data_IF_876312689875
#
_entry.id   IF_876312689875
#
_cell.length_a   1.000
_cell.length_b   1.000
_cell.length_c   1.000
_cell.angle_alpha   90.00
_cell.angle_beta   90.00
_cell.angle_gamma   90.00
#
_symmetry.space_group_name_H-M   'P 1'
#
loop_
_entity.id
_entity.type
_entity.pdbx_description
1 polymer ?
#
# COMPACT_ATOMS: atom_id res chain seq x y z
N UNK A 1 -26.71 -17.68 1.07
CA UNK A 1 -25.19 -17.93 1.30
C UNK A 1 -24.93 -17.89 2.93
N UNK A 2 -23.75 -18.71 3.19
CA UNK A 2 -23.88 -18.27 5.22
C UNK A 2 -22.66 -17.98 4.91
N UNK A 3 -22.48 -16.30 5.26
CA UNK A 3 -21.63 -14.98 5.69
C UNK A 3 -20.41 -16.02 6.68
N UNK A 4 -20.69 -17.04 7.21
CA UNK A 4 -20.09 -17.60 8.21
C UNK A 4 -19.01 -18.67 7.81
N UNK A 5 -18.86 -18.97 7.13
CA UNK A 5 -17.84 -20.48 6.35
C UNK A 5 -16.35 -19.43 5.92
N UNK A 6 -15.14 -20.07 5.73
CA UNK A 6 -13.98 -19.00 5.95
C UNK A 6 -14.19 -18.36 4.30
N UNK A 7 -14.69 -19.42 3.48
CA UNK A 7 -14.49 -18.51 2.03
C UNK A 7 -15.42 -17.43 1.35
N UNK A 8 -16.40 -17.61 2.03
CA UNK A 8 -17.64 -16.62 1.96
C UNK A 8 -16.98 -15.57 2.96
N UNK A 9 -16.61 -15.48 3.36
CA UNK A 9 -16.32 -14.41 5.17
C UNK A 9 -15.04 -13.84 4.28
N UNK A 10 -14.09 -14.52 3.92
CA UNK A 10 -12.42 -13.67 3.10
C UNK A 10 -13.12 -12.97 1.58
N UNK A 11 -13.79 -13.93 0.94
CA UNK A 11 -14.32 -13.27 -0.20
C UNK A 11 -15.08 -11.81 0.30
N UNK A 12 -16.01 -11.99 1.02
CA UNK A 12 -16.66 -10.64 1.39
C UNK A 12 -15.84 -9.74 2.34
N UNK A 13 -14.64 -9.94 3.00
CA UNK A 13 -13.93 -8.64 3.36
C UNK A 13 -12.55 -8.32 2.27
N UNK A 14 -12.60 -9.15 1.02
CA UNK A 14 -11.35 -8.65 -0.07
C UNK A 14 -11.81 -8.44 -0.44
N UNK A 15 -12.95 -8.25 -1.25
CA UNK A 15 -14.38 -7.19 -1.82
C UNK A 15 -14.08 -6.13 -1.52
N UNK A 16 -14.21 -5.43 -0.03
CA UNK A 16 -14.11 -4.27 -0.30
C UNK A 16 -13.09 -3.43 -0.29
N UNK A 17 -11.92 -4.07 -0.83
CA UNK A 17 -10.52 -3.16 -1.29
C UNK A 17 -11.11 -3.20 -2.89
N UNK A 18 -11.22 -2.05 -3.29
CA UNK A 18 -11.30 -2.07 -5.29
C UNK A 18 -10.00 -2.65 -5.92
N UNK A 19 -9.05 -2.64 -4.75
CA UNK A 19 -7.53 -3.59 -6.00
C UNK A 19 -7.50 -4.74 -5.70
N UNK A 20 -8.78 -5.79 -5.29
CA UNK A 20 -8.79 -7.16 -5.64
C UNK A 20 -9.57 -7.51 -6.75
N UNK A 21 -9.96 -6.51 -7.51
CA UNK A 21 -10.98 -6.77 -9.11
C UNK A 21 -12.12 -8.01 -8.72
N UNK A 22 -12.35 -8.57 -6.87
CA UNK A 22 -13.40 -9.47 -7.15
C UNK A 22 -14.92 -9.00 -7.77
N UNK A 23 -15.04 -8.17 -8.57
CA UNK A 23 -16.22 -7.34 -8.89
C UNK A 23 -15.83 -6.97 -10.32
N UNK A 24 -14.45 -7.44 -10.69
CA UNK A 24 -14.08 -6.58 -12.15
C UNK A 24 -15.15 -7.47 -12.94
N UNK A 25 -15.41 -6.78 -14.54
CA UNK A 25 -15.29 -7.46 -15.69
C UNK A 25 -14.34 -7.10 -16.86
N UNK A 26 -13.82 -8.39 -17.30
CA UNK A 26 -12.98 -8.67 -18.01
C UNK A 26 -13.80 -8.69 -19.98
N UNK A 27 -12.74 -7.75 -20.46
CA UNK A 27 -12.89 -7.90 -21.88
C UNK A 27 -11.97 -8.37 -22.17
N UNK A 28 -11.93 -9.00 -23.62
CA UNK A 28 -10.95 -9.73 -24.24
C UNK A 28 -11.01 -9.14 -25.71
N UNK A 29 -9.66 -8.83 -25.83
CA UNK A 29 -9.54 -8.22 -27.11
C UNK A 29 -8.36 -8.82 -28.08
N UNK A 30 -8.31 -9.01 -28.97
CA UNK A 30 -7.45 -9.15 -30.06
C UNK A 30 -5.95 -8.23 -30.56
N UNK A 31 -5.78 -7.08 -30.37
CA UNK A 31 -5.29 -6.00 -30.62
C UNK A 31 -4.70 -4.85 -29.48
N UNK A 32 -3.90 -4.18 -29.53
CA UNK A 32 -3.51 -3.09 -28.20
C UNK A 32 -4.30 -2.10 -28.85
N UNK A 33 -4.73 -1.76 -30.32
CA UNK A 33 -5.33 -0.52 -30.51
C UNK A 33 -6.97 -1.08 -30.09
N UNK A 34 -7.42 -1.77 -29.98
CA UNK A 34 -8.79 -2.76 -30.19
C UNK A 34 -9.06 -2.39 -28.65
N UNK A 35 -8.02 -2.35 -27.53
CA UNK A 35 -7.82 -2.42 -26.62
C UNK A 35 -7.98 -0.79 -25.92
N UNK A 36 -7.31 -0.48 -26.38
CA UNK A 36 -7.19 1.23 -25.75
C UNK A 36 -8.55 2.06 -26.73
N UNK A 37 -9.25 1.60 -27.79
CA UNK A 37 -10.21 1.60 -27.60
C UNK A 37 -11.23 1.74 -26.45
N UNK A 38 -11.61 0.58 -26.00
CA UNK A 38 -12.24 0.06 -25.43
C UNK A 38 -12.13 0.72 -23.79
N UNK A 39 -10.67 0.82 -23.34
CA UNK A 39 -10.34 1.78 -22.35
C UNK A 39 -10.44 3.07 -22.45
N UNK A 40 -10.66 3.99 -23.27
CA UNK A 40 -11.21 5.00 -23.90
C UNK A 40 -12.62 5.50 -23.75
N UNK A 41 -13.41 4.11 -24.00
CA UNK A 41 -14.76 4.38 -24.38
C UNK A 41 -15.57 3.57 -22.42
N UNK A 42 -14.72 3.08 -22.21
CA UNK A 42 -15.39 2.55 -20.41
C UNK A 42 -14.71 3.40 -19.21
N UNK A 43 -13.73 4.12 -19.51
CA UNK A 43 -13.08 4.72 -18.89
C UNK A 43 -14.26 6.66 -18.51
N UNK A 44 -14.80 6.79 -19.34
CA UNK A 44 -15.94 7.82 -19.13
C UNK A 44 -17.04 7.89 -19.22
N UNK A 45 -17.24 6.19 -18.69
CA UNK A 45 -18.62 5.77 -17.68
C UNK A 45 -18.67 6.21 -16.27
N UNK A 46 -19.87 6.95 -15.38
CA UNK A 46 -19.72 7.64 -14.23
C UNK A 46 -19.93 6.21 -13.47
N UNK A 47 -19.76 4.98 -13.90
CA UNK A 47 -19.64 3.43 -12.85
C UNK A 47 -18.67 2.98 -12.93
N UNK A 48 -17.79 3.54 -13.92
CA UNK A 48 -16.06 2.83 -13.75
C UNK A 48 -15.48 3.75 -12.80
N UNK A 49 -15.10 2.61 -11.96
CA UNK A 49 -13.41 3.53 -11.44
C UNK A 49 -12.29 3.86 -11.98
N UNK A 50 -12.29 2.65 -12.30
CA UNK A 50 -10.96 2.20 -13.52
C UNK A 50 -11.05 1.31 -14.27
N UNK A 51 -10.05 1.91 -15.34
CA UNK A 51 -10.15 0.80 -16.34
C UNK A 51 -8.30 0.10 -16.32
N UNK A 52 -7.94 -0.83 -16.79
CA UNK A 52 -6.94 -1.47 -16.61
C UNK A 52 -6.48 -2.43 -17.57
N UNK A 53 -5.70 -2.52 -18.55
CA UNK A 53 -4.70 -3.13 -19.32
C UNK A 53 -2.92 -3.28 -19.13
N UNK A 54 -2.22 -4.14 -19.65
CA UNK A 54 -0.96 -3.92 -20.02
C UNK A 54 -0.33 -2.97 -19.89
N UNK A 55 -0.87 -1.69 -20.38
CA UNK A 55 -0.19 -0.47 -21.11
C UNK A 55 -0.15 0.26 -19.25
N UNK A 56 -1.37 -0.11 -18.42
CA UNK A 56 -1.22 0.57 -17.33
C UNK A 56 -0.48 0.42 -16.16
N UNK A 57 0.46 -0.88 -16.58
CA UNK A 57 2.10 -1.04 -15.78
C UNK A 57 3.05 -0.40 -16.13
N UNK A 58 2.96 0.19 -17.30
CA UNK A 58 3.58 1.31 -18.11
C UNK A 58 3.63 2.66 -17.57
N UNK A 59 4.95 3.27 -16.31
CA UNK A 59 4.09 4.77 -15.62
C UNK A 59 4.02 5.78 -16.91
N UNK A 60 3.25 7.07 -16.97
CA UNK A 60 3.80 7.88 -17.68
C UNK A 60 4.94 9.04 -16.74
N UNK A 61 5.34 9.51 -17.57
CA UNK A 61 6.35 10.72 -17.25
C UNK A 61 7.41 10.44 -16.30
N UNK A 62 7.99 9.47 -16.69
CA UNK A 62 8.82 8.64 -16.02
C UNK A 62 10.18 9.58 -15.88
N UNK A 63 10.54 10.45 -17.15
CA UNK A 63 12.14 10.95 -17.01
C UNK A 63 11.86 12.02 -15.66
N UNK A 64 10.92 12.60 -15.60
CA UNK A 64 10.40 13.82 -14.76
C UNK A 64 10.44 13.22 -12.99
N UNK A 65 9.43 11.93 -12.84
CA UNK A 65 9.56 11.24 -11.79
C UNK A 65 10.60 10.61 -11.08
N UNK A 66 11.66 10.07 -12.24
CA UNK A 66 12.70 9.41 -11.38
C UNK A 66 14.00 10.07 -11.84
N UNK A 67 14.25 11.58 -12.06
CA UNK A 67 14.86 12.78 -11.33
C UNK A 67 14.66 12.58 -10.00
N UNK A 68 13.59 12.78 -9.65
CA UNK A 68 12.94 13.16 -8.39
C UNK A 68 13.08 12.22 -7.78
N UNK A 69 12.97 11.28 -7.73
CA UNK A 69 13.48 10.35 -7.09
C UNK A 69 15.10 10.21 -6.84
N UNK A 70 15.39 9.93 -7.58
CA UNK A 70 17.41 10.45 -7.60
C UNK A 70 17.70 11.40 -6.89
N UNK A 71 16.85 12.34 -7.00
CA UNK A 71 17.29 13.53 -5.57
C UNK A 71 16.89 13.13 -4.45
N UNK A 72 15.58 12.77 -4.01
CA UNK A 72 14.80 12.14 -2.62
C UNK A 72 16.81 11.48 -2.46
N UNK A 73 16.94 10.27 -3.28
CA UNK A 73 17.88 9.40 -2.81
C UNK A 73 19.15 9.83 -2.72
N UNK A 74 19.58 10.94 -2.94
CA UNK A 74 20.77 11.50 -2.90
C UNK A 74 20.98 12.11 -1.73
N UNK A 75 19.32 13.07 -1.38
CA UNK A 75 19.29 13.49 0.00
C UNK A 75 19.33 12.40 1.14
N UNK A 76 18.12 11.26 1.02
CA UNK A 76 18.10 10.13 1.82
C UNK A 76 18.74 9.06 2.08
N UNK A 77 19.46 9.19 1.25
CA UNK A 77 20.81 8.03 0.88
C UNK A 77 21.71 8.09 2.09
N UNK A 78 21.98 8.93 2.45
CA UNK A 78 22.71 8.79 3.93
C UNK A 78 22.56 8.65 5.40
N UNK A 79 21.48 8.91 5.70
CA UNK A 79 21.16 8.84 6.47
C UNK A 79 20.01 7.36 6.73
N UNK A 80 19.62 6.66 5.96
CA UNK A 80 19.11 5.33 5.64
C UNK A 80 20.31 4.14 5.55
N UNK A 81 21.86 4.82 4.92
CA UNK A 81 22.85 3.71 4.35
C UNK A 81 23.81 3.89 4.92
N UNK A 82 24.14 4.13 7.05
CA UNK A 82 25.27 5.29 7.37
C UNK A 82 26.22 4.25 7.35
N UNK A 83 27.89 4.89 6.99
CA UNK A 83 28.43 4.13 7.34
C UNK A 83 28.63 3.31 8.21
N UNK A 84 28.76 3.64 9.18
CA UNK A 84 28.73 3.26 10.95
C UNK A 84 27.47 3.08 11.22
N UNK A 85 26.96 1.91 11.88
CA UNK A 85 25.96 1.63 13.34
C UNK A 85 26.46 1.30 14.57
N UNK A 86 26.09 1.81 14.90
CA UNK A 86 25.95 1.70 16.50
C UNK A 86 26.17 0.43 17.08
N UNK A 87 26.69 -0.13 17.89
CA UNK A 87 26.54 -1.42 18.91
C UNK A 87 25.04 -1.08 19.31
N UNK A 88 24.22 -2.25 19.68
CA UNK A 88 23.04 -2.62 20.16
C UNK A 88 23.54 -2.39 21.66
N UNK A 89 22.37 -1.56 22.02
CA UNK A 89 22.43 -1.00 23.00
C UNK A 89 21.95 -2.20 24.44
N UNK A 90 22.93 -2.31 25.63
CA UNK A 90 22.08 -3.17 27.02
C UNK A 90 21.12 -2.63 26.95
N UNK A 91 20.41 -4.20 27.83
CA UNK A 91 19.18 -3.52 28.25
C UNK A 91 18.95 -2.48 29.66
N UNK A 92 20.24 -2.12 30.40
CA UNK A 92 20.12 -1.17 30.92
C UNK A 92 20.23 0.38 30.46
N UNK A 93 21.00 0.47 29.22
CA UNK A 93 20.95 1.72 28.90
C UNK A 93 19.73 1.79 27.83
N UNK A 94 18.64 0.85 27.39
CA UNK A 94 17.47 0.83 26.62
C UNK A 94 16.27 1.26 28.49
N UNK A 95 16.33 0.91 29.74
CA UNK A 95 15.66 1.43 30.25
C UNK A 95 16.13 2.56 31.04
N UNK A 96 17.31 2.98 30.91
CA UNK A 96 17.38 4.64 31.22
C UNK A 96 17.29 5.42 30.09
N UNK A 97 17.27 4.95 28.95
CA UNK A 97 16.97 6.10 27.76
C UNK A 97 15.21 6.10 27.91
N UNK A 98 14.49 5.29 28.39
CA UNK A 98 12.85 4.93 28.61
C UNK A 98 12.80 5.71 30.05
N UNK A 99 12.99 5.79 30.94
CA UNK A 99 12.69 6.76 31.61
C UNK A 99 13.30 8.25 31.37
N UNK A 100 14.48 8.46 30.92
CA UNK A 100 14.77 9.96 30.31
C UNK A 100 13.89 10.39 29.31
N UNK A 101 13.16 9.26 28.79
CA UNK A 101 11.78 9.86 28.18
C UNK A 101 10.70 10.19 28.30
N UNK A 102 10.47 9.40 30.12
CA UNK A 102 9.59 9.52 30.57
C UNK A 102 9.23 10.53 31.68
N UNK A 103 10.55 11.16 31.92
CA UNK A 103 10.88 12.59 32.58
C UNK A 103 10.85 14.09 31.72
N UNK A 104 10.97 13.34 30.27
CA UNK A 104 11.16 14.58 29.41
C UNK A 104 9.84 14.93 28.80
N UNK A 105 9.04 13.69 28.83
CA UNK A 105 7.28 13.64 28.22
C UNK A 105 6.66 14.72 28.80
N UNK A 106 6.95 14.31 30.29
CA UNK A 106 5.61 14.74 31.72
C UNK A 106 6.52 16.28 31.63
N UNK A 107 7.84 16.69 31.85
CA UNK A 107 8.61 17.97 31.84
C UNK A 107 7.80 18.93 30.32
N UNK A 108 7.38 17.94 29.59
CA UNK A 108 6.89 19.21 28.18
C UNK A 108 5.52 19.14 28.16
N UNK A 109 4.92 18.03 28.83
CA UNK A 109 3.73 18.59 29.21
C UNK A 109 3.00 19.24 30.47
N UNK A 110 4.02 19.74 31.25
CA UNK A 110 3.19 20.53 32.58
C UNK A 110 2.59 20.65 33.12
N UNK A 111 1.76 21.48 33.06
CA UNK A 111 0.17 21.71 34.07
C UNK A 111 -0.50 21.60 33.01
N UNK A 112 -0.56 22.26 31.52
CA UNK A 112 -0.86 21.90 29.95
C UNK A 112 -2.26 20.70 30.29
N UNK A 113 -3.34 20.83 30.06
CA UNK A 113 -4.24 20.02 29.81
C UNK A 113 -4.97 20.11 28.26
N UNK A 114 -4.25 20.42 27.23
CA UNK A 114 -4.55 20.38 25.83
C UNK A 114 -4.05 19.06 25.15
N UNK A 115 -4.62 18.61 24.28
CA UNK A 115 -4.60 16.75 24.22
C UNK A 115 -3.15 16.32 23.57
N UNK A 116 -2.39 17.06 23.44
CA UNK A 116 -0.83 16.70 22.90
C UNK A 116 -0.55 16.41 24.55
N UNK A 117 -0.19 17.51 25.56
CA UNK A 117 -0.37 17.29 27.01
C UNK A 117 -0.81 16.00 27.46
N UNK A 118 -2.08 15.78 27.54
CA UNK A 118 -2.92 14.20 27.95
C UNK A 118 -2.05 13.19 27.35
N UNK A 119 -1.90 13.03 25.73
CA UNK A 119 -1.61 12.43 25.06
C UNK A 119 -0.02 11.84 25.34
N UNK A 120 1.26 12.66 25.85
CA UNK A 120 2.43 13.03 26.13
C UNK A 120 2.44 11.75 27.48
N UNK A 121 1.72 12.39 28.83
CA UNK A 121 1.77 12.17 29.71
C UNK A 121 0.91 10.42 29.59
N UNK A 122 0.13 9.74 29.12
CA UNK A 122 -0.07 8.90 28.46
C UNK A 122 0.94 7.80 27.90
N UNK A 123 1.89 8.29 27.23
CA UNK A 123 2.76 7.48 26.79
C UNK A 123 3.84 7.94 27.70
N UNK A 124 3.65 8.66 28.57
CA UNK A 124 5.24 8.37 29.92
C UNK A 124 4.89 7.84 30.75
N UNK A 125 3.54 7.16 31.01
CA UNK A 125 3.05 6.38 31.93
C UNK A 125 3.15 5.14 31.76
N UNK A 126 2.98 4.43 30.18
CA UNK A 126 3.13 3.15 29.47
C UNK A 126 4.90 3.22 29.30
N UNK A 127 5.62 4.11 29.40
CA UNK A 127 6.96 3.67 28.91
C UNK A 127 8.08 3.41 29.78
N UNK A 128 7.20 4.27 31.46
CA UNK A 128 7.50 4.03 32.76
C UNK A 128 7.24 2.36 33.03
N UNK A 129 5.97 2.16 33.08
CA UNK A 129 5.69 1.02 33.05
C UNK A 129 6.53 -0.22 32.19
N UNK A 130 6.87 -0.16 31.67
CA UNK A 130 7.40 -0.55 30.25
C UNK A 130 9.22 -0.53 30.93
N UNK A 131 9.70 0.22 31.08
CA UNK A 131 11.37 0.82 32.03
C UNK A 131 11.03 -0.29 33.15
N UNK A 132 10.09 -0.32 34.10
CA UNK A 132 9.99 -1.40 35.66
C UNK A 132 9.62 -2.20 35.14
N UNK A 133 9.14 -2.95 33.77
CA UNK A 133 9.46 -4.10 33.73
C UNK A 133 10.56 -5.17 33.42
N UNK A 134 10.19 -6.39 33.35
CA UNK A 134 11.52 -6.97 32.82
C UNK A 134 11.99 -7.55 31.83
N UNK A 135 13.02 -7.97 31.79
CA UNK A 135 13.41 -7.85 30.28
C UNK A 135 12.92 -8.69 28.65
N UNK A 136 12.75 -9.20 29.08
CA UNK A 136 11.72 -10.08 28.17
C UNK A 136 10.29 -9.48 27.35
N UNK A 137 10.12 -8.11 28.21
CA UNK A 137 8.86 -7.89 27.93
C UNK A 137 9.24 -6.47 27.26
N UNK A 138 10.47 -6.04 27.83
CA UNK A 138 11.00 -4.65 26.91
C UNK A 138 11.32 -5.50 25.15
N UNK A 139 12.09 -6.69 25.44
CA UNK A 139 12.84 -7.44 24.11
C UNK A 139 11.68 -7.53 23.20
N UNK A 140 10.54 -7.98 23.57
CA UNK A 140 9.08 -8.13 22.81
C UNK A 140 8.52 -6.82 22.48
N UNK A 141 8.56 -5.62 23.43
CA UNK A 141 8.82 -4.15 22.52
C UNK A 141 9.33 -3.66 21.76
N UNK A 142 10.48 -4.10 21.78
CA UNK A 142 11.43 -3.73 20.50
C UNK A 142 11.12 -4.75 18.80
N UNK A 143 10.50 -6.15 19.26
CA UNK A 143 10.54 -6.96 18.17
C UNK A 143 8.72 -5.95 17.75
N UNK A 144 8.10 -5.87 18.19
CA UNK A 144 6.77 -5.16 18.20
C UNK A 144 6.90 -3.83 17.06
N UNK A 145 8.03 -2.65 17.65
CA UNK A 145 8.51 -1.71 16.88
C UNK A 145 9.75 -1.19 16.11
N UNK A 146 10.96 -2.26 16.48
CA UNK A 146 11.79 -1.96 15.58
C UNK A 146 11.74 -2.94 14.97
N UNK A 147 11.68 -4.05 14.81
CA UNK A 147 11.95 -5.01 13.49
C UNK A 147 10.91 -4.81 12.73
N UNK A 148 9.61 -3.85 12.86
CA UNK A 148 8.79 -3.40 11.58
C UNK A 148 9.23 -2.22 10.88
N UNK A 149 9.85 -1.43 11.62
CA UNK A 149 10.49 -0.37 11.57
C UNK A 149 12.08 -0.48 10.26
N UNK A 150 12.43 -1.49 11.22
CA UNK A 150 13.69 -1.91 9.93
C UNK A 150 13.01 -1.82 8.09
N UNK A 151 12.33 -3.16 7.86
CA UNK A 151 11.32 -3.42 7.44
C UNK A 151 10.89 -2.55 6.15
N UNK A 152 10.22 -1.59 7.46
CA UNK A 152 9.57 -0.02 6.33
C UNK A 152 11.24 0.80 5.83
N UNK A 153 12.34 0.65 6.69
CA UNK A 153 13.17 1.43 6.07
C UNK A 153 13.90 0.87 4.88
N UNK A 154 14.05 -1.00 4.48
CA UNK A 154 14.51 -1.49 3.49
C UNK A 154 13.40 -1.24 2.49
N UNK A 155 11.86 -1.22 2.44
CA UNK A 155 11.08 -0.81 1.05
C UNK A 155 11.46 0.76 1.17
N UNK A 156 11.80 1.31 2.09
CA UNK A 156 11.93 2.87 1.37
C UNK A 156 13.73 3.00 0.79
N UNK A 157 14.37 2.53 1.33
CA UNK A 157 15.29 2.12 0.48
C UNK A 157 15.25 1.79 -1.16
N UNK A 158 14.49 0.94 -1.13
CA UNK A 158 13.95 -0.39 -2.54
C UNK A 158 13.17 1.09 -3.48
N UNK A 159 12.21 1.54 -2.46
CA UNK A 159 11.77 2.60 -3.50
C UNK A 159 12.15 3.97 -3.74
N UNK A 160 13.26 4.09 -3.34
CA UNK A 160 14.39 5.20 -4.06
C UNK A 160 15.23 5.09 -5.04
N UNK A 161 15.19 3.23 -5.36
CA UNK A 161 15.83 2.85 -6.48
C UNK A 161 14.82 2.46 -7.85
N UNK A 162 14.20 3.75 -8.28
CA UNK A 162 13.12 2.58 -9.43
C UNK A 162 13.87 3.16 -10.79
N UNK A 163 13.57 2.62 -11.69
CA UNK A 163 13.95 2.70 -12.61
C UNK A 163 12.98 2.46 -13.87
N UNK A 164 13.39 2.85 -14.84
CA UNK A 164 12.59 2.81 -16.16
C UNK A 164 11.82 1.28 -16.42
N UNK A 165 10.31 1.57 -16.71
CA UNK A 165 10.10 0.65 -16.59
C UNK A 165 9.37 0.76 -18.10
N UNK A 166 9.21 -0.16 -18.88
CA UNK A 166 8.81 -0.41 -20.30
C UNK A 166 7.82 -1.92 -20.53
N UNK A 167 7.02 -1.60 -21.58
CA UNK A 167 6.57 -2.99 -21.97
C UNK A 167 7.70 -4.26 -21.74
N UNK A 168 8.57 -4.10 -22.79
CA UNK A 168 9.65 -5.10 -22.77
C UNK A 168 10.29 -5.76 -21.62
N UNK A 169 10.66 -4.77 -20.48
CA UNK A 169 10.87 -5.06 -19.19
C UNK A 169 9.71 -5.73 -18.41
N UNK A 170 8.73 -5.32 -18.37
CA UNK A 170 7.61 -6.15 -17.66
C UNK A 170 8.08 -7.48 -17.02
N UNK A 171 7.78 -8.17 -15.96
CA UNK A 171 7.88 -9.67 -15.39
C UNK A 171 6.91 -10.32 -16.51
N UNK A 172 7.53 -11.12 -16.91
CA UNK A 172 6.77 -12.26 -18.00
C UNK A 172 5.79 -12.28 -17.36
N UNK A 173 5.76 -13.05 -15.64
CA UNK A 173 4.04 -13.51 -15.38
C UNK A 173 3.50 -12.38 -15.42
N UNK A 174 3.30 -11.17 -15.32
CA UNK A 174 2.79 -9.81 -15.41
C UNK A 174 2.73 -10.03 -16.92
N UNK A 175 3.14 -10.11 -17.99
CA UNK A 175 2.70 -9.70 -19.04
C UNK A 175 1.34 -11.10 -19.80
N UNK A 176 1.50 -12.23 -18.75
CA UNK A 176 1.08 -13.43 -19.51
C UNK A 176 -0.42 -13.28 -18.88
N UNK A 177 -0.60 -12.38 -17.36
CA UNK A 177 -2.20 -12.68 -16.80
C UNK A 177 -2.82 -11.46 -17.49
N UNK A 178 -2.32 -10.82 -18.36
CA UNK A 178 -2.94 -9.61 -19.26
C UNK A 178 -2.97 -10.06 -21.11
N UNK A 179 -1.89 -11.17 -20.95
CA UNK A 179 -2.05 -11.10 -22.63
C UNK A 179 -1.27 -12.54 -22.67
N UNK A 180 -2.37 -13.41 -23.86
CA UNK A 180 -1.85 -15.16 -24.03
C UNK A 180 -1.32 -15.14 -25.12
N UNK A 181 -0.89 -16.10 -25.31
CA UNK A 181 0.16 -16.59 -26.04
C UNK A 181 -0.23 -16.06 -27.47
N UNK A 182 -1.63 -16.63 -27.79
CA UNK A 182 -2.15 -15.98 -29.05
C UNK A 182 -2.81 -14.47 -29.26
N UNK A 183 -2.43 -14.06 -28.23
CA UNK A 183 -2.62 -12.52 -28.71
C UNK A 183 -3.53 -12.11 -28.15
N UNK A 184 -4.56 -12.46 -27.43
CA UNK A 184 -5.41 -11.74 -26.48
C UNK A 184 -5.13 -10.88 -25.69
N UNK A 185 -5.72 -10.04 -25.79
CA UNK A 185 -5.28 -8.84 -24.58
C UNK A 185 -6.59 -8.71 -23.46
N UNK A 186 -6.55 -8.76 -22.04
CA UNK A 186 -7.66 -8.53 -21.62
C UNK A 186 -7.41 -6.61 -21.25
N UNK A 187 -8.57 -6.50 -20.80
CA UNK A 187 -8.85 -5.00 -20.35
C UNK A 187 -9.57 -5.18 -19.05
N UNK A 188 -9.39 -5.04 -17.83
CA UNK A 188 -10.17 -5.43 -16.74
C UNK A 188 -10.78 -3.90 -16.35
N UNK A 189 -12.33 -3.84 -15.83
CA UNK A 189 -13.35 -2.76 -15.71
C UNK A 189 -13.40 -3.27 -14.27
N UNK A 190 -13.05 -2.07 -13.35
CA UNK A 190 -13.58 -2.21 -12.07
C UNK A 190 -15.16 -1.02 -11.58
N UNK A 191 -15.95 -1.51 -10.59
CA UNK A 191 -17.01 -0.89 -10.26
C UNK A 191 -16.37 0.78 -9.37
N UNK A 192 -16.94 1.60 -9.82
CA UNK A 192 -17.66 2.82 -8.97
C UNK A 192 -18.50 2.37 -7.75
N UNK A 193 -18.00 3.02 -6.45
CA UNK A 193 -19.44 2.25 -5.29
C UNK A 193 -18.79 1.40 -4.73
N UNK A 194 -20.18 1.20 -3.90
CA UNK A 194 -19.88 0.14 -3.06
C UNK A 194 -20.03 -1.61 -3.50
N UNK A 195 -18.65 -1.95 -3.68
CA UNK A 195 -18.69 -3.25 -4.48
C UNK A 195 -19.72 -4.49 -3.51
N UNK A 196 -20.31 -3.74 -2.37
CA UNK A 196 -21.12 -5.22 -1.71
C UNK A 196 -22.96 -5.29 -1.90
N UNK A 197 -22.55 -3.57 -2.77
CA UNK A 197 -24.47 -3.29 -3.13
C UNK A 197 -24.86 -3.78 -4.39
N UNK A 198 -25.69 -4.96 -4.62
CA UNK A 198 -25.77 -5.31 -5.68
C UNK A 198 -26.67 -4.65 -6.33
N UNK A 199 -26.91 -3.67 -6.48
CA UNK A 199 -27.85 -2.61 -7.12
C UNK A 199 -27.06 -1.66 -8.04
N UNK A 200 -25.55 -1.44 -7.35
CA UNK A 200 -24.51 -0.60 -7.67
C UNK A 200 -24.26 -1.83 -8.79
N UNK A 201 -23.50 -3.12 -8.24
CA UNK A 201 -22.90 -3.79 -9.33
C UNK A 201 -24.00 -3.96 -10.45
N UNK A 202 -25.02 -3.85 -10.68
CA UNK A 202 -26.12 -4.39 -11.54
C UNK A 202 -26.21 -3.30 -12.67
N UNK A 203 -26.13 -1.73 -12.55
CA UNK A 203 -25.70 -0.12 -12.83
C UNK A 203 -24.86 -0.88 -13.94
N UNK A 204 -23.58 -0.73 -12.84
CA UNK A 204 -22.05 -1.22 -13.28
C UNK A 204 -22.00 -1.83 -14.55
N UNK A 205 -22.87 -3.24 -14.10
CA UNK A 205 -22.47 -4.14 -15.63
C UNK A 205 -23.48 -3.83 -16.22
N UNK A 206 -24.75 -2.89 -16.59
CA UNK A 206 -25.79 -2.60 -17.48
C UNK A 206 -24.93 -1.84 -18.13
N UNK A 207 -24.34 -0.74 -17.93
CA UNK A 207 -23.35 0.42 -18.33
C UNK A 207 -22.04 -0.16 -19.34
N UNK A 208 -21.25 -1.17 -18.84
CA UNK A 208 -20.49 -1.62 -19.55
C UNK A 208 -21.04 -2.21 -20.62
N UNK A 209 -22.01 -3.90 -20.32
CA UNK A 209 -22.64 -4.35 -21.42
C UNK A 209 -23.54 -3.11 -22.48
N UNK A 210 -23.85 -2.07 -22.15
CA UNK A 210 -24.69 -1.30 -22.98
C UNK A 210 -23.23 -0.53 -23.83
N UNK A 211 -22.12 -0.54 -22.92
CA UNK A 211 -20.73 0.33 -23.70
C UNK A 211 -20.31 -0.45 -24.59
N UNK A 212 -19.67 -1.70 -24.18
CA UNK A 212 -19.21 -3.01 -25.03
C UNK A 212 -20.18 -3.78 -24.90
N UNK A 213 -21.22 -4.19 -26.18
CA UNK A 213 -21.37 -5.44 -25.79
C UNK A 213 -20.66 -6.95 -25.85
N UNK A 214 -19.59 -6.49 -26.25
CA UNK A 214 -18.39 -8.08 -26.02
C UNK A 214 -17.87 -7.99 -24.73
N UNK A 215 -18.04 -7.55 -23.83
CA UNK A 215 -17.56 -7.76 -22.60
C UNK A 215 -18.22 -8.62 -21.61
#
# INVERSE_FOLDING_TARGET
RNAKVESIATFLDLRKDPNTGANAINVMTRSEADAKKIEAKLEKLPEVSRVMSLDSFVPDDQPAKLKLIAQAAKTLGPALNPDSVDPAPSDQENVESLKSSVDSLRRTAGDSKGPGAVAARRLADALQKLADSNQATRDKAQDVFVAPMKIVFDQLRNTLQAQTVTLQNLPQELVESWKTKDGLMRVEVEPKGDPNDNDNLRRFADAVLAAEPTA
#
